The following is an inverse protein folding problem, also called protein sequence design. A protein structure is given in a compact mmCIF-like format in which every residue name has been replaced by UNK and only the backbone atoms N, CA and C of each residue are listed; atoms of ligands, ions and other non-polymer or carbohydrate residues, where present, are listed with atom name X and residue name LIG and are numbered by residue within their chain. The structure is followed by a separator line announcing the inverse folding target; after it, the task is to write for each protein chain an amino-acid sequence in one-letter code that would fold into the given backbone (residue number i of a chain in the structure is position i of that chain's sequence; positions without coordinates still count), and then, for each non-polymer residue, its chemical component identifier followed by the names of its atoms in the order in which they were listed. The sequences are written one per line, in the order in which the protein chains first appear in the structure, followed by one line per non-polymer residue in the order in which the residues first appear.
data_IF_538184414939
#
_entry.id   IF_538184414939
#
_cell.length_a   1.000
_cell.length_b   1.000
_cell.length_c   1.000
_cell.angle_alpha   90.00
_cell.angle_beta   90.00
_cell.angle_gamma   90.00
#
_symmetry.space_group_name_H-M   'P 1'
#
loop_
_entity.id
_entity.type
_entity.pdbx_description
1 polymer ?
#
# COMPACT_ATOMS: atom_id res chain seq x y z
N UNK A 1 -22.08 -23.86 6.58
CA UNK A 1 -22.52 -22.97 7.88
C UNK A 1 -21.50 -22.57 8.75
N UNK A 2 -20.56 -21.52 8.52
CA UNK A 2 -19.51 -20.96 9.78
C UNK A 2 -20.64 -21.36 11.36
N UNK A 3 -19.74 -21.93 11.85
CA UNK A 3 -20.51 -21.75 13.41
C UNK A 3 -19.43 -20.66 13.74
N UNK A 4 -20.08 -19.70 14.23
CA UNK A 4 -19.67 -18.50 14.67
C UNK A 4 -19.09 -18.85 16.02
N UNK A 5 -17.72 -18.83 16.42
CA UNK A 5 -17.37 -18.66 17.67
C UNK A 5 -17.18 -17.10 18.90
N UNK A 6 -17.84 -17.09 19.99
CA UNK A 6 -17.47 -15.90 21.05
C UNK A 6 -18.40 -14.81 19.54
N UNK A 7 -19.61 -15.05 19.07
CA UNK A 7 -20.33 -14.44 18.70
C UNK A 7 -22.14 -15.16 18.41
N UNK A 8 -22.97 -14.24 19.00
CA UNK A 8 -24.24 -14.65 19.01
C UNK A 8 -24.98 -14.60 17.70
N UNK A 9 -25.30 -12.84 17.18
CA UNK A 9 -25.40 -12.21 16.34
C UNK A 9 -24.77 -11.19 15.91
N UNK A 10 -24.64 -10.74 14.50
CA UNK A 10 -24.40 -9.80 13.81
C UNK A 10 -25.39 -9.20 13.24
N UNK A 11 -25.41 -7.94 13.13
CA UNK A 11 -26.61 -6.82 12.55
C UNK A 11 -26.38 -6.36 11.89
N UNK A 12 -26.99 -5.31 11.03
CA UNK A 12 -26.22 -3.86 10.16
C UNK A 12 -25.08 -4.13 9.07
N UNK A 13 -24.65 -5.57 8.80
CA UNK A 13 -24.28 -6.05 8.04
C UNK A 13 -24.27 -5.93 6.86
N UNK A 14 -25.57 -5.62 6.36
CA UNK A 14 -26.71 -5.51 4.95
C UNK A 14 -25.81 -3.81 4.29
N UNK A 15 -25.58 -3.30 5.39
CA UNK A 15 -24.43 -1.59 4.46
C UNK A 15 -23.49 -2.04 4.03
N UNK A 16 -22.55 -3.18 4.34
CA UNK A 16 -21.20 -3.44 4.02
C UNK A 16 -20.96 -4.42 2.32
N UNK A 17 -20.64 -4.10 1.54
CA UNK A 17 -20.54 -4.66 -0.22
C UNK A 17 -19.10 -5.89 0.39
N UNK A 18 -18.34 -4.89 1.16
CA UNK A 18 -16.89 -5.96 1.12
C UNK A 18 -15.89 -5.93 2.33
N UNK A 19 -15.88 -6.53 2.92
CA UNK A 19 -14.77 -6.76 3.98
C UNK A 19 -13.30 -6.98 3.44
N UNK A 20 -12.22 -6.43 3.35
CA UNK A 20 -11.08 -6.76 3.52
C UNK A 20 -10.11 -6.10 4.65
N UNK A 21 -9.31 -7.49 5.23
CA UNK A 21 -8.36 -7.05 5.87
C UNK A 21 -7.10 -6.89 4.66
N UNK A 22 -6.07 -5.61 5.58
CA UNK A 22 -5.12 -5.43 5.33
C UNK A 22 -3.89 -5.84 5.92
N UNK A 23 -3.18 -6.86 6.26
CA UNK A 23 -2.47 -7.75 6.63
C UNK A 23 -1.07 -7.21 5.83
N UNK A 24 0.06 -7.64 6.96
CA UNK A 24 1.35 -7.38 6.44
C UNK A 24 1.81 -8.83 6.16
N UNK A 25 0.60 -9.89 5.22
CA UNK A 25 1.52 -11.28 4.41
C UNK A 25 1.92 -10.40 3.75
N UNK A 26 2.86 -11.25 2.50
CA UNK A 26 3.70 -10.80 1.78
C UNK A 26 2.57 -10.73 0.12
N UNK A 27 2.71 -9.62 -0.74
CA UNK A 27 1.97 -9.43 -2.12
C UNK A 27 2.09 -10.26 -2.44
N UNK A 28 3.03 -11.43 -2.96
CA UNK A 28 3.20 -12.53 -3.15
C UNK A 28 4.12 -13.23 -3.06
N UNK A 29 3.86 -14.82 -3.57
CA UNK A 29 4.58 -15.64 -3.01
C UNK A 29 6.39 -15.86 -3.54
N UNK A 30 6.44 -15.77 -4.57
CA UNK A 30 7.21 -15.57 -6.10
C UNK A 30 8.12 -14.40 -6.12
N UNK A 31 9.31 -14.17 -7.17
CA UNK A 31 9.91 -12.99 -7.21
C UNK A 31 9.02 -12.70 -8.52
N UNK A 32 7.89 -13.27 -9.27
CA UNK A 32 7.48 -12.47 -10.53
C UNK A 32 6.21 -11.80 -9.94
N UNK A 33 5.73 -11.37 -8.46
CA UNK A 33 5.19 -10.61 -8.17
C UNK A 33 6.01 -9.58 -7.74
N UNK A 34 5.80 -8.67 -8.46
CA UNK A 34 6.00 -6.91 -7.19
C UNK A 34 5.74 -5.82 -7.12
N UNK A 35 5.85 -4.68 -7.17
CA UNK A 35 5.22 -3.42 -7.15
C UNK A 35 3.80 -3.36 -8.53
N UNK A 36 4.93 -3.17 -9.08
CA UNK A 36 4.44 -2.53 -10.62
C UNK A 36 2.97 -3.75 -11.20
N UNK A 37 3.19 -4.73 -10.96
CA UNK A 37 2.85 -5.63 -11.28
C UNK A 37 0.95 -5.66 -10.00
N UNK A 38 1.19 -5.74 -8.58
CA UNK A 38 0.36 -5.74 -8.02
C UNK A 38 -0.71 -4.61 -8.01
N UNK A 39 0.40 -3.14 -8.03
CA UNK A 39 -0.96 -2.04 -7.86
C UNK A 39 -1.44 -1.80 -9.73
N UNK A 40 -1.24 -2.77 -10.27
CA UNK A 40 -2.13 -3.07 -12.12
C UNK A 40 -1.19 -2.03 -12.80
N UNK A 41 -0.27 -1.23 -12.57
CA UNK A 41 0.29 -0.43 -13.47
C UNK A 41 1.30 -0.80 -14.86
N UNK A 42 1.62 -2.27 -14.30
CA UNK A 42 2.54 -2.75 -15.21
C UNK A 42 1.82 -3.05 -16.43
N UNK A 43 0.62 -3.70 -16.68
CA UNK A 43 -0.11 -4.19 -17.99
C UNK A 43 0.01 -2.73 -18.89
N UNK A 44 -0.38 -1.44 -18.60
CA UNK A 44 -0.45 -0.14 -19.13
C UNK A 44 1.18 0.33 -19.93
N UNK A 45 1.98 0.15 -18.72
CA UNK A 45 3.65 0.40 -19.31
C UNK A 45 4.15 -0.90 -20.41
N UNK A 46 3.53 -1.85 -19.91
CA UNK A 46 3.94 -3.33 -21.63
C UNK A 46 3.53 -2.87 -22.40
N UNK A 47 2.01 -2.35 -23.10
CA UNK A 47 1.48 -1.77 -23.70
C UNK A 47 1.93 -0.36 -24.20
N UNK A 48 2.18 0.51 -23.26
CA UNK A 48 2.80 2.05 -23.74
C UNK A 48 4.28 1.00 -24.40
N UNK A 49 5.56 0.50 -24.38
CA UNK A 49 6.25 0.01 -24.85
C UNK A 49 6.20 -0.88 -26.15
N UNK A 50 4.79 -1.20 -26.50
CA UNK A 50 4.32 -2.21 -27.77
C UNK A 50 4.19 -1.17 -28.34
N UNK A 51 3.90 -0.12 -28.19
CA UNK A 51 3.20 1.49 -29.27
C UNK A 51 4.46 1.81 -29.36
N UNK A 52 5.43 1.84 -29.21
CA UNK A 52 6.86 2.44 -30.01
C UNK A 52 7.18 2.30 -31.12
N UNK A 53 7.34 2.84 -32.00
CA UNK A 53 7.85 2.71 -33.71
C UNK A 53 8.63 1.17 -33.69
N UNK A 54 9.74 1.36 -32.87
CA UNK A 54 10.37 -0.06 -32.91
C UNK A 54 9.84 -1.13 -32.05
N UNK A 55 9.15 -1.46 -31.35
CA UNK A 55 8.29 -2.40 -30.75
C UNK A 55 7.44 -2.67 -32.54
N UNK A 56 6.47 -1.67 -33.31
CA UNK A 56 6.26 -2.19 -34.00
C UNK A 56 7.03 -2.39 -35.11
N UNK A 57 8.06 -1.81 -35.96
CA UNK A 57 8.62 -2.74 -36.88
C UNK A 57 9.16 -3.81 -36.69
N UNK A 58 9.05 -4.14 -35.26
CA UNK A 58 9.91 -5.29 -34.75
C UNK A 58 8.60 -7.11 -34.73
N UNK A 59 7.04 -6.15 -34.97
CA UNK A 59 5.95 -6.82 -35.01
C UNK A 59 5.82 -7.09 -33.16
N UNK A 60 6.39 -6.55 -32.44
CA UNK A 60 5.90 -6.68 -30.76
C UNK A 60 4.82 -6.45 -30.40
N UNK A 61 4.56 -7.32 -29.71
CA UNK A 61 3.23 -6.69 -28.86
C UNK A 61 3.59 -7.22 -27.67
N UNK A 62 2.66 -6.47 -26.42
CA UNK A 62 2.86 -6.19 -25.15
C UNK A 62 2.73 -7.92 -24.63
N UNK A 63 2.83 -8.70 -25.33
CA UNK A 63 3.37 -10.41 -24.75
C UNK A 63 4.67 -10.02 -24.49
N UNK A 64 5.33 -9.46 -25.92
CA UNK A 64 6.87 -9.33 -25.81
C UNK A 64 7.44 -9.02 -24.38
N UNK A 65 7.63 -7.74 -23.76
CA UNK A 65 7.18 -6.92 -22.86
C UNK A 65 6.91 -7.73 -21.43
N UNK A 66 6.27 -9.21 -21.43
CA UNK A 66 6.11 -9.91 -20.45
C UNK A 66 6.75 -10.52 -19.72
N UNK A 67 7.50 -10.42 -18.61
CA UNK A 67 8.46 -11.51 -17.21
C UNK A 67 8.07 -12.75 -17.69
N UNK A 68 6.46 -12.59 -17.68
CA UNK A 68 5.44 -13.92 -17.09
C UNK A 68 5.73 -14.82 -18.03
N UNK A 69 4.90 -14.29 -19.17
CA UNK A 69 4.66 -15.50 -20.29
C UNK A 69 4.77 -15.50 -21.77
N UNK A 70 5.73 -14.14 -21.99
CA UNK A 70 6.50 -13.92 -23.18
C UNK A 70 7.68 -14.18 -23.04
N UNK A 71 8.18 -14.24 -25.07
CA UNK A 71 9.75 -14.93 -25.40
C UNK A 71 10.60 -13.59 -25.57
N UNK A 72 10.44 -12.50 -24.86
CA UNK A 72 11.29 -11.49 -24.47
C UNK A 72 11.66 -11.78 -23.38
N UNK A 73 11.11 -12.80 -22.13
CA UNK A 73 11.88 -12.76 -21.21
C UNK A 73 13.40 -13.65 -21.07
N UNK A 74 14.19 -12.78 -19.96
CA UNK A 74 15.75 -13.76 -20.00
C UNK A 74 15.57 -15.07 -19.87
N UNK A 75 15.88 -16.23 -20.76
CA UNK A 75 16.17 -17.12 -20.62
C UNK A 75 16.64 -18.19 -19.59
N UNK A 76 17.61 -17.58 -18.83
CA UNK A 76 18.19 -18.15 -18.08
C UNK A 76 17.50 -17.77 -16.73
N UNK A 77 16.89 -17.21 -16.24
CA UNK A 77 16.18 -16.96 -15.37
C UNK A 77 14.70 -16.92 -15.56
N UNK A 78 14.01 -17.55 -16.74
CA UNK A 78 12.71 -17.45 -16.79
C UNK A 78 11.76 -16.25 -16.34
N UNK A 79 12.28 -15.13 -16.67
CA UNK A 79 12.00 -13.69 -16.13
C UNK A 79 12.11 -13.47 -14.90
N UNK A 80 12.70 -14.34 -13.94
CA UNK A 80 12.65 -13.83 -12.61
C UNK A 80 13.30 -12.67 -11.82
N UNK A 81 14.41 -12.17 -12.67
CA UNK A 81 15.57 -11.34 -12.78
C UNK A 81 16.55 -12.00 -11.59
N UNK A 82 16.05 -13.50 -10.85
CA UNK A 82 16.61 -13.51 -9.56
C UNK A 82 17.32 -15.07 -10.06
N UNK A 83 17.85 -15.33 -9.53
CA UNK A 83 18.48 -17.25 -9.40
C UNK A 83 18.40 -16.84 -7.82
N UNK A 84 17.85 -18.59 -7.84
CA UNK A 84 17.74 -19.42 -6.03
C UNK A 84 18.70 -20.42 -5.96
N UNK A 85 19.86 -19.88 -5.43
CA UNK A 85 20.92 -20.92 -5.18
C UNK A 85 20.31 -21.48 -3.68
N UNK A 86 19.80 -23.03 -3.91
CA UNK A 86 19.89 -24.47 -2.53
C UNK A 86 20.83 -23.98 -1.92
N UNK A 87 20.52 -23.98 -0.52
CA UNK A 87 22.00 -24.02 0.77
C UNK A 87 21.36 -25.16 1.47
N UNK A 88 22.59 -26.08 1.91
CA UNK A 88 21.87 -27.51 2.49
C UNK A 88 21.38 -27.39 3.96
N UNK A 89 21.63 -26.26 4.73
CA UNK A 89 21.13 -25.95 5.79
C UNK A 89 21.10 -24.28 6.41
N UNK A 90 21.08 -23.60 5.79
CA UNK A 90 20.82 -22.26 5.69
C UNK A 90 19.13 -22.08 4.52
N UNK A 91 18.69 -20.76 4.34
CA UNK A 91 17.44 -20.50 3.89
C UNK A 91 18.08 -20.31 2.82
N UNK A 92 17.90 -20.57 1.62
CA UNK A 92 17.62 -20.53 0.14
C UNK A 92 18.41 -19.09 -0.21
N UNK A 93 19.72 -18.59 -1.00
CA UNK A 93 20.11 -17.49 -1.18
C UNK A 93 19.66 -16.88 -2.60
N UNK A 94 18.87 -15.80 -2.52
CA UNK A 94 18.52 -15.24 -4.19
C UNK A 94 19.63 -14.41 -4.43
N UNK A 95 20.28 -14.45 -5.90
CA UNK A 95 21.27 -13.78 -6.07
C UNK A 95 20.77 -12.94 -7.29
N UNK A 96 21.45 -11.95 -8.26
CA UNK A 96 20.39 -11.56 -9.47
C UNK A 96 21.13 -12.26 -10.72
N UNK A 97 20.81 -11.99 -11.36
CA UNK A 97 21.06 -12.96 -12.75
C UNK A 97 22.14 -12.70 -13.40
N UNK A 98 23.00 -13.23 -13.75
CA UNK A 98 24.45 -13.04 -14.16
C UNK A 98 24.01 -12.49 -15.49
N UNK A 99 23.05 -13.13 -16.36
CA UNK A 99 22.94 -12.92 -17.58
C UNK A 99 21.94 -11.51 -18.54
N UNK A 100 20.74 -11.34 -16.97
CA UNK A 100 19.85 -9.90 -17.58
C UNK A 100 20.40 -8.99 -16.48
N UNK A 101 20.90 -9.61 -15.16
CA UNK A 101 21.34 -8.21 -14.03
C UNK A 101 19.97 -8.22 -13.55
N UNK A 102 19.37 -8.62 -13.36
CA UNK A 102 17.89 -8.20 -12.76
C UNK A 102 17.14 -7.65 -13.51
N UNK A 103 17.30 -7.17 -15.08
CA UNK A 103 16.41 -6.60 -15.73
C UNK A 103 15.25 -7.82 -16.90
N UNK A 104 15.37 -9.00 -15.95
CA UNK A 104 14.49 -9.93 -16.48
C UNK A 104 14.12 -10.00 -18.04
N UNK A 105 14.61 -9.65 -18.87
CA UNK A 105 14.11 -9.39 -19.79
C UNK A 105 15.52 -9.89 -21.19
N UNK A 106 15.72 -10.47 -22.39
CA UNK A 106 16.48 -10.45 -23.50
C UNK A 106 17.04 -9.16 -23.82
N UNK A 107 18.28 -9.28 -24.60
CA UNK A 107 18.99 -8.50 -25.23
C UNK A 107 17.92 -7.58 -26.26
N UNK A 108 16.93 -8.72 -27.14
CA UNK A 108 16.23 -8.53 -28.20
C UNK A 108 15.34 -7.11 -27.70
N UNK A 109 15.13 -7.65 -26.58
CA UNK A 109 13.80 -6.96 -26.04
C UNK A 109 14.16 -5.69 -25.28
N UNK A 110 15.11 -5.32 -25.04
CA UNK A 110 15.79 -4.41 -24.15
C UNK A 110 16.64 -3.60 -25.07
N UNK A 111 16.47 -3.63 -26.55
CA UNK A 111 16.86 -2.88 -27.35
C UNK A 111 15.90 -2.08 -27.59
N UNK A 112 14.29 -2.12 -27.76
CA UNK A 112 13.38 -0.81 -27.28
C UNK A 112 14.02 -0.13 -26.27
N UNK A 113 13.10 1.14 -26.84
CA UNK A 113 13.31 2.06 -25.54
C UNK A 113 12.38 3.40 -26.02
N UNK A 114 11.52 3.79 -24.52
CA UNK A 114 10.76 4.44 -24.48
C UNK A 114 11.50 5.86 -23.92
N UNK A 115 11.72 6.86 -24.32
CA UNK A 115 11.97 8.17 -23.76
C UNK A 115 13.61 8.13 -23.37
N UNK A 116 14.28 7.06 -24.12
CA UNK A 116 15.85 6.54 -23.78
C UNK A 116 16.31 5.86 -22.61
N UNK A 117 14.82 5.04 -22.28
CA UNK A 117 15.05 3.76 -21.04
C UNK A 117 14.20 2.33 -21.58
N UNK A 118 14.79 1.56 -21.77
CA UNK A 118 14.03 0.19 -22.27
C UNK A 118 13.71 -0.06 -20.95
N UNK A 119 12.49 -1.44 -20.96
CA UNK A 119 11.82 -1.84 -20.19
C UNK A 119 12.16 -2.43 -18.94
N UNK A 120 13.57 -3.14 -18.81
CA UNK A 120 14.10 -3.51 -18.19
C UNK A 120 14.88 -2.36 -16.95
N UNK A 121 15.26 -1.18 -17.76
CA UNK A 121 15.36 0.03 -16.58
C UNK A 121 14.60 0.71 -16.22
N UNK A 122 13.10 0.58 -16.41
CA UNK A 122 11.95 0.73 -15.89
C UNK A 122 11.61 0.13 -15.11
N UNK A 123 11.52 -1.62 -14.59
CA UNK A 123 11.82 -2.09 -13.85
C UNK A 123 12.79 -2.02 -12.55
N UNK A 124 13.62 -1.39 -12.59
CA UNK A 124 15.33 -1.19 -11.45
C UNK A 124 15.11 -0.12 -11.34
N UNK A 125 13.52 1.13 -11.84
CA UNK A 125 14.05 2.54 -11.06
C UNK A 125 13.52 2.44 -10.33
N UNK A 126 13.82 3.50 -9.06
CA UNK A 126 12.83 3.62 -7.78
C UNK A 126 11.38 4.18 -8.59
N UNK A 127 10.61 4.37 -7.11
CA UNK A 127 8.99 4.75 -7.82
C UNK A 127 8.96 6.24 -7.97
N UNK A 128 10.08 7.02 -6.70
CA UNK A 128 10.04 8.95 -6.76
C UNK A 128 10.68 9.11 -8.07
N UNK A 129 11.49 7.78 -9.32
CA UNK A 129 11.82 8.71 -10.57
C UNK A 129 11.04 8.04 -11.16
N UNK A 130 9.95 7.12 -11.18
CA UNK A 130 9.51 6.57 -11.90
C UNK A 130 8.14 7.03 -11.63
N UNK A 131 7.66 8.17 -10.73
CA UNK A 131 6.50 9.28 -10.80
C UNK A 131 7.01 10.78 -12.00
N UNK A 132 8.14 10.94 -11.72
CA UNK A 132 8.42 11.85 -12.75
C UNK A 132 8.76 11.31 -14.07
N UNK A 133 8.91 10.54 -14.32
CA UNK A 133 9.61 9.52 -15.67
C UNK A 133 8.19 9.16 -16.46
N UNK A 134 7.05 8.96 -15.64
CA UNK A 134 5.58 8.55 -16.13
C UNK A 134 4.47 9.93 -16.34
N UNK A 135 5.26 11.25 -15.39
CA UNK A 135 4.19 12.72 -15.56
C UNK A 135 2.86 12.45 -16.28
N UNK A 136 3.38 12.49 -17.63
CA UNK A 136 3.20 12.43 -18.94
C UNK A 136 1.47 11.24 -18.73
N UNK A 137 1.64 10.58 -18.35
CA UNK A 137 1.13 9.31 -18.66
C UNK A 137 0.22 8.88 -17.13
N UNK A 138 -1.28 9.85 -16.99
CA UNK A 138 -1.60 9.84 -15.66
C UNK A 138 -2.12 8.65 -15.66
N UNK A 139 -2.63 7.37 -16.27
CA UNK A 139 -2.86 6.24 -15.13
C UNK A 139 -1.87 5.14 -14.56
N UNK A 140 -0.46 6.11 -15.08
CA UNK A 140 0.89 5.36 -14.34
C UNK A 140 1.03 6.24 -13.08
N UNK A 141 1.69 7.23 -13.72
CA UNK A 141 1.88 8.07 -12.59
C UNK A 141 1.01 8.48 -11.33
N UNK A 142 -0.44 7.95 -11.74
CA UNK A 142 -1.53 8.44 -10.21
C UNK A 142 -0.81 7.50 -9.10
N UNK A 143 -0.97 6.09 -9.68
CA UNK A 143 -0.74 4.67 -9.06
C UNK A 143 0.34 5.07 -8.27
N UNK A 144 1.57 5.19 -8.80
CA UNK A 144 2.99 5.67 -8.22
C UNK A 144 3.06 6.75 -7.13
N UNK A 145 2.33 7.81 -7.78
CA UNK A 145 2.29 8.88 -6.75
C UNK A 145 1.56 8.47 -5.39
N UNK A 146 0.77 7.33 -5.16
CA UNK A 146 0.03 7.58 -4.34
C UNK A 146 1.06 6.58 -2.88
N UNK A 147 2.10 5.44 -4.33
CA UNK A 147 3.18 4.27 -3.26
C UNK A 147 4.34 5.68 -2.64
N UNK A 148 4.41 6.79 -3.39
CA UNK A 148 5.23 7.90 -3.12
C UNK A 148 4.97 8.22 -1.65
N UNK A 149 3.67 8.62 -1.45
CA UNK A 149 2.25 9.45 -0.48
C UNK A 149 2.53 8.78 0.44
N UNK A 150 2.83 6.96 0.45
CA UNK A 150 2.60 5.96 1.67
C UNK A 150 3.86 5.91 2.35
N UNK A 151 4.88 6.32 1.10
CA UNK A 151 6.62 6.04 1.46
C UNK A 151 7.31 5.06 1.14
N UNK A 152 7.08 4.55 0.60
CA UNK A 152 7.47 3.39 -0.87
C UNK A 152 8.08 4.00 -1.66
N UNK A 153 8.87 5.51 -1.76
CA UNK A 153 9.36 6.28 -3.01
C UNK A 153 10.58 5.37 -3.38
N UNK A 154 11.37 4.73 -2.45
CA UNK A 154 12.63 4.40 -2.68
C UNK A 154 12.45 2.62 -2.66
N UNK A 155 11.21 1.99 -3.04
CA UNK A 155 11.10 0.66 -3.79
C UNK A 155 11.09 1.05 -4.76
N UNK A 156 11.88 -0.02 -5.76
CA UNK A 156 11.92 -0.43 -7.31
C UNK A 156 10.84 -1.08 -8.00
N UNK A 157 10.39 -0.43 -9.07
CA UNK A 157 8.99 -1.31 -9.78
C UNK A 157 8.92 -2.26 -9.69
N UNK A 158 10.12 -2.92 -10.20
CA UNK A 158 10.81 -4.44 -10.04
C UNK A 158 10.94 -5.20 -8.74
N UNK A 159 10.84 -4.34 -7.79
CA UNK A 159 11.63 -5.27 -6.81
C UNK A 159 10.62 -6.83 -6.32
N UNK A 160 11.17 -7.31 -6.26
CA UNK A 160 10.29 -9.32 -5.81
C UNK A 160 9.99 -9.22 -4.58
N UNK A 161 8.66 -9.27 -4.85
CA UNK A 161 7.60 -9.14 -3.49
C UNK A 161 8.48 -10.54 -2.20
N UNK A 162 9.45 -11.23 -2.32
CA UNK A 162 9.35 -12.01 -0.96
C UNK A 162 10.70 -11.65 -0.32
N UNK A 163 10.66 -10.66 -1.11
CA UNK A 163 12.36 -9.52 -0.28
C UNK A 163 11.65 -7.96 0.22
N UNK A 164 10.23 -8.09 0.61
CA UNK A 164 9.38 -6.91 0.83
C UNK A 164 9.43 -7.43 2.25
N UNK A 165 9.64 -6.37 3.35
CA UNK A 165 9.01 -5.75 4.56
C UNK A 165 7.68 -6.32 4.86
N UNK A 166 6.62 -6.72 6.08
CA UNK A 166 5.97 -6.72 6.15
C UNK A 166 4.54 -5.48 5.89
N UNK A 167 5.18 -4.63 6.40
CA UNK A 167 4.97 -2.87 6.19
C UNK A 167 4.95 -2.61 4.86
N UNK A 168 5.80 -3.05 4.29
CA UNK A 168 5.70 -2.73 2.60
C UNK A 168 4.82 -3.27 2.12
N UNK A 169 4.94 -4.49 2.14
CA UNK A 169 3.88 -4.90 1.61
C UNK A 169 2.33 -4.99 2.19
N UNK A 170 1.90 -4.81 3.03
CA UNK A 170 0.60 -4.07 3.69
C UNK A 170 0.53 -2.18 2.97
N UNK A 171 1.33 -1.48 2.94
CA UNK A 171 1.30 -0.21 2.68
C UNK A 171 0.74 -0.27 0.92
N UNK A 172 2.05 -1.40 0.08
CA UNK A 172 1.41 -1.91 -1.32
C UNK A 172 0.18 -1.92 -1.44
N UNK A 173 -0.81 -2.94 -0.47
CA UNK A 173 -2.38 -3.65 -0.38
C UNK A 173 -2.87 -2.14 -0.37
N UNK A 174 -2.89 -1.39 0.67
CA UNK A 174 -3.30 0.12 1.07
C UNK A 174 -3.61 1.02 -0.18
N UNK A 175 -2.27 1.28 -1.24
CA UNK A 175 -2.04 2.05 -2.38
C UNK A 175 -3.23 1.17 -2.85
N UNK A 176 -3.44 -0.15 -3.84
CA UNK A 176 -4.17 -0.90 -4.54
C UNK A 176 -5.37 -0.40 -4.56
N UNK A 177 -5.67 -0.35 -2.93
CA UNK A 177 -7.36 -0.19 -2.37
C UNK A 177 -7.65 1.06 -3.08
N UNK A 178 -6.48 2.18 -2.37
CA UNK A 178 -6.88 3.84 -2.98
C UNK A 178 -7.33 3.87 -4.49
N UNK A 179 -5.81 3.21 -4.96
CA UNK A 179 -6.28 3.45 -6.52
C UNK A 179 -7.94 2.93 -6.84
N UNK A 180 -8.60 1.50 -6.57
CA UNK A 180 -9.85 1.79 -7.08
C UNK A 180 -10.88 2.61 -6.58
N UNK A 181 -10.55 3.43 -5.20
CA UNK A 181 -11.47 4.33 -5.02
C UNK A 181 -11.77 5.65 -5.93
N UNK A 182 -10.79 5.74 -6.21
CA UNK A 182 -10.76 6.87 -7.37
C UNK A 182 -11.59 6.30 -8.56
N UNK A 183 -11.10 4.92 -9.17
CA UNK A 183 -12.19 4.27 -10.36
C UNK A 183 -13.42 4.72 -10.22
N UNK A 184 -13.82 4.19 -8.58
CA UNK A 184 -15.02 4.41 -8.64
C UNK A 184 -16.10 5.11 -8.95
N UNK A 185 -15.41 6.52 -7.97
CA UNK A 185 -15.72 8.13 -8.62
C UNK A 185 -16.06 7.86 -10.11
N UNK A 186 -15.19 7.82 -10.71
CA UNK A 186 -15.51 8.29 -12.01
C UNK A 186 -16.50 7.41 -12.70
N UNK A 187 -16.78 6.08 -12.36
CA UNK A 187 -18.02 5.40 -12.95
C UNK A 187 -19.79 6.12 -12.73
N UNK A 188 -19.95 6.82 -13.79
CA UNK A 188 -21.50 7.71 -13.54
C UNK A 188 -21.84 6.11 -13.40
N UNK A 189 -23.30 6.10 -12.66
CA UNK A 189 -24.39 5.64 -12.81
C UNK A 189 -24.93 4.58 -11.96
N UNK A 190 -22.83 3.97 -11.55
CA UNK A 190 -23.47 3.01 -10.34
C UNK A 190 -22.82 3.15 -8.82
N UNK A 191 -23.56 3.05 -8.00
CA UNK A 191 -23.43 3.23 -6.86
C UNK A 191 -22.05 2.50 -6.09
N UNK A 192 -21.37 3.44 -5.59
CA UNK A 192 -19.52 2.63 -4.76
C UNK A 192 -19.78 2.10 -3.90
N UNK A 193 -19.11 0.26 -4.05
CA UNK A 193 -19.23 -0.73 -3.13
C UNK A 193 -18.51 -0.20 -1.69
N UNK A 194 -19.50 0.05 -0.90
CA UNK A 194 -19.20 0.54 0.55
C UNK A 194 -18.44 -0.53 1.13
N UNK A 195 -16.87 -0.28 1.32
CA UNK A 195 -15.79 -1.40 1.89
C UNK A 195 -15.34 -1.31 3.49
N UNK A 196 -15.51 -2.57 4.18
CA UNK A 196 -14.68 -2.13 5.31
C UNK A 196 -13.36 -2.85 5.02
N UNK A 197 -12.40 -1.25 5.47
CA UNK A 197 -10.97 -2.11 5.91
C UNK A 197 -10.72 -2.20 7.32
N UNK A 198 -9.59 -3.54 7.22
CA UNK A 198 -9.87 -3.80 8.38
C UNK A 198 -8.23 -3.90 8.27
N UNK A 199 -7.40 -3.43 9.27
CA UNK A 199 -6.09 -3.10 9.26
C UNK A 199 -5.37 -3.69 11.00
N UNK A 200 -4.36 -4.51 11.26
CA UNK A 200 -3.92 -5.06 12.15
C UNK A 200 -2.37 -4.64 12.26
N UNK A 201 -2.52 -3.41 13.29
CA UNK A 201 -0.99 -2.52 13.48
C UNK A 201 -0.15 -1.88 12.60
N UNK A 202 -0.82 -1.43 11.69
CA UNK A 202 -0.46 -0.70 10.39
C UNK A 202 0.96 -0.33 10.97
N UNK A 203 1.30 0.69 11.86
CA UNK A 203 2.06 1.67 12.24
C UNK A 203 3.70 0.73 12.72
N UNK A 204 3.23 -0.98 12.59
CA UNK A 204 4.79 -1.53 13.23
C UNK A 204 5.58 -1.20 12.04
N UNK A 205 7.28 -1.03 12.35
CA UNK A 205 7.88 -0.32 11.94
C UNK A 205 8.40 0.52 11.10
N UNK A 206 7.04 1.74 10.87
CA UNK A 206 7.17 2.88 10.83
C UNK A 206 7.81 4.45 11.41
N UNK A 207 8.46 4.75 10.89
CA UNK A 207 9.10 6.36 11.42
C UNK A 207 8.28 7.15 11.48
N UNK A 208 7.93 8.08 12.73
CA UNK A 208 6.86 9.06 12.75
C UNK A 208 6.77 9.99 12.03
N UNK A 209 7.12 10.05 10.67
CA UNK A 209 7.10 10.98 9.71
C UNK A 209 5.90 9.91 8.82
N UNK A 210 6.43 8.84 8.96
CA UNK A 210 5.65 7.95 7.71
C UNK A 210 4.31 7.57 8.70
N UNK A 211 4.30 7.23 10.09
CA UNK A 211 2.81 7.30 10.46
C UNK A 211 1.70 8.24 10.26
N UNK A 212 2.44 10.16 10.07
CA UNK A 212 1.36 10.75 9.46
C UNK A 212 1.34 10.91 8.49
N UNK A 213 1.59 10.44 7.69
CA UNK A 213 1.39 9.81 5.74
C UNK A 213 0.30 8.82 5.87
N UNK A 214 0.64 7.16 6.63
CA UNK A 214 -0.42 6.77 6.79
C UNK A 214 -1.78 6.72 7.04
N UNK A 215 -1.93 7.82 8.08
CA UNK A 215 -2.99 8.53 8.99
C UNK A 215 -3.60 9.42 7.53
N UNK A 216 -3.26 9.98 6.78
CA UNK A 216 -3.81 11.10 5.67
C UNK A 216 -4.30 9.61 4.67
N UNK A 217 -3.85 8.71 4.79
CA UNK A 217 -4.53 7.84 3.60
C UNK A 217 -5.59 7.06 4.12
N UNK A 218 -5.65 6.52 5.20
CA UNK A 218 -6.77 6.57 6.02
C UNK A 218 -8.35 6.77 6.08
N UNK A 219 -7.82 8.39 6.10
CA UNK A 219 -8.97 9.21 6.20
C UNK A 219 -9.22 9.47 4.84
N UNK A 220 -8.24 9.14 3.58
CA UNK A 220 -8.78 9.34 2.28
C UNK A 220 -9.80 8.48 1.76
N UNK A 221 -9.59 7.14 2.71
CA UNK A 221 -10.55 5.75 1.84
C UNK A 221 -11.79 5.49 2.94
N UNK A 222 -11.47 6.78 4.37
CA UNK A 222 -13.04 7.33 5.25
C UNK A 222 -13.64 8.15 4.20
N UNK A 223 -13.14 9.42 3.54
CA UNK A 223 -13.65 10.10 3.02
C UNK A 223 -14.24 9.98 1.67
N UNK A 224 -13.63 8.55 1.01
CA UNK A 224 -13.95 7.70 -0.21
C UNK A 224 -15.26 7.23 0.35
N UNK A 225 -15.88 7.38 1.22
CA UNK A 225 -17.03 6.90 1.76
C UNK A 225 -16.93 5.33 2.44
N UNK A 226 -15.59 4.84 2.48
CA UNK A 226 -15.83 3.37 2.81
C UNK A 226 -15.31 3.44 4.71
N UNK A 227 -15.77 2.44 5.58
CA UNK A 227 -14.70 2.31 7.07
C UNK A 227 -13.37 1.55 6.79
N UNK A 228 -12.82 2.10 7.67
CA UNK A 228 -11.80 1.55 8.32
C UNK A 228 -11.96 1.58 9.83
N UNK A 229 -11.15 0.21 10.13
CA UNK A 229 -11.24 -0.22 11.67
C UNK A 229 -9.80 -0.61 11.94
N UNK A 230 -9.14 -0.11 12.66
CA UNK A 230 -7.98 -0.35 12.81
C UNK A 230 -7.37 -0.64 14.30
N UNK A 231 -6.46 -1.95 14.40
CA UNK A 231 -6.03 -2.02 16.01
C UNK A 231 -4.88 -1.81 15.84
N UNK A 232 -4.26 -0.61 16.91
CA UNK A 232 -3.38 -0.08 17.04
C UNK A 232 -3.20 0.41 18.37
N UNK A 233 -2.07 0.72 18.75
CA UNK A 233 -1.03 1.56 20.20
C UNK A 233 -0.48 2.59 19.87
N UNK A 234 -0.06 2.88 19.16
CA UNK A 234 0.25 4.35 18.34
C UNK A 234 -0.85 5.61 18.50
N UNK A 235 -0.45 6.15 19.69
CA UNK A 235 -1.03 7.57 19.90
C UNK A 235 -1.37 8.12 19.09
N UNK A 236 -0.69 8.67 17.77
CA UNK A 236 -1.08 9.46 16.95
C UNK A 236 -2.26 9.30 15.90
N UNK A 237 -1.75 7.70 15.80
CA UNK A 237 -3.01 7.08 14.97
C UNK A 237 -4.38 7.31 15.87
N UNK A 238 -4.50 6.80 17.08
CA UNK A 238 -5.56 6.96 17.92
C UNK A 238 -5.98 8.38 18.33
N UNK A 239 -5.21 9.52 17.92
CA UNK A 239 -5.51 10.82 18.46
C UNK A 239 -6.41 11.22 17.27
N UNK A 240 -6.54 10.77 16.30
CA UNK A 240 -7.13 11.49 14.77
C UNK A 240 -8.32 9.88 14.65
N UNK A 241 -8.59 9.17 15.45
CA UNK A 241 -9.90 8.27 15.14
C UNK A 241 -11.26 8.75 15.41
N UNK A 242 -11.88 9.06 14.48
CA UNK A 242 -13.29 9.23 14.88
C UNK A 242 -14.00 8.86 15.78
N UNK A 243 -13.49 7.35 16.13
CA UNK A 243 -14.34 6.62 17.13
C UNK A 243 -13.75 5.67 17.44
N UNK A 244 -13.48 5.18 18.85
CA UNK A 244 -12.48 4.71 20.02
C UNK A 244 -13.49 3.27 20.44
N UNK A 245 -12.58 1.94 20.09
CA UNK A 245 -13.49 0.76 20.94
C UNK A 245 -12.25 0.88 22.15
N UNK A 246 -12.17 1.28 23.18
CA UNK A 246 -11.13 0.69 24.17
C UNK A 246 -10.87 -0.84 24.92
N UNK A 247 -10.38 -1.83 24.63
CA UNK A 247 -10.68 -3.16 25.43
C UNK A 247 -10.14 -2.84 26.83
N UNK A 248 -10.17 -3.79 27.41
CA UNK A 248 -9.62 -4.14 28.99
C UNK A 248 -10.41 -4.81 29.94
N UNK A 249 -10.13 -3.61 31.55
CA UNK A 249 -9.09 -2.76 31.74
C UNK A 249 -7.80 -3.50 31.85
N UNK A 250 -7.81 -4.39 31.62
CA UNK A 250 -6.25 -5.48 31.50
C UNK A 250 -6.34 -6.61 30.72
N UNK A 251 -5.09 -6.76 30.31
CA UNK A 251 -4.77 -8.46 29.68
C UNK A 251 -5.55 -9.33 30.11
N UNK A 252 -5.73 -10.34 29.36
CA UNK A 252 -6.06 -11.60 29.50
C UNK A 252 -7.04 -12.06 30.39
N UNK A 253 -7.04 -12.98 31.59
CA UNK A 253 -8.63 -13.26 32.51
C UNK A 253 -9.35 -11.71 33.01
N UNK A 254 -8.33 -11.26 32.99
CA UNK A 254 -8.74 -9.25 33.55
C UNK A 254 -8.99 -8.73 32.66
N UNK A 255 -9.27 -8.99 31.37
CA UNK A 255 -9.35 -8.33 30.15
C UNK A 255 -10.97 -8.57 29.51
N UNK A 256 -11.08 -8.61 28.29
CA UNK A 256 -12.41 -8.76 26.91
C UNK A 256 -13.74 -7.95 27.47
N UNK A 257 -13.29 -7.23 27.98
CA UNK A 257 -14.55 -6.17 28.34
C UNK A 257 -14.27 -4.51 27.48
N UNK A 258 -15.46 -4.42 27.54
CA UNK A 258 -15.60 -2.45 26.12
C UNK A 258 -15.19 -1.93 28.06
N UNK A 259 -13.70 -0.93 28.04
CA UNK A 259 -13.75 -0.38 28.93
C UNK A 259 -14.71 1.22 28.50
N UNK A 260 -14.63 1.55 27.20
CA UNK A 260 -15.14 2.70 26.61
C UNK A 260 -15.40 2.66 25.27
N UNK A 261 -16.37 3.57 24.58
CA UNK A 261 -16.81 3.71 23.37
C UNK A 261 -16.79 4.75 23.33
N UNK A 262 -16.19 5.57 23.03
CA UNK A 262 -16.38 6.92 22.91
C UNK A 262 -15.36 8.10 21.61
N UNK A 263 -15.59 9.33 20.81
CA UNK A 263 -14.44 9.60 20.30
C UNK A 263 -12.97 9.89 21.41
N UNK A 264 -11.90 10.37 20.97
CA UNK A 264 -10.77 10.41 21.39
C UNK A 264 -10.70 11.30 23.10
N UNK A 265 -11.63 12.45 23.00
CA UNK A 265 -11.76 13.61 23.97
C UNK A 265 -12.45 12.87 25.03
N UNK A 266 -13.60 12.21 24.74
CA UNK A 266 -14.69 11.58 25.48
C UNK A 266 -14.02 10.15 26.03
N UNK A 267 -12.70 9.61 25.67
CA UNK A 267 -11.62 8.75 26.54
C UNK A 267 -11.30 9.20 27.19
N UNK A 268 -10.58 10.37 27.11
CA UNK A 268 -10.00 10.93 28.22
C UNK A 268 -10.24 11.46 29.54
N UNK A 269 -11.49 11.39 29.29
CA UNK A 269 -12.73 11.13 30.99
C UNK A 269 -12.61 9.67 31.58
N UNK A 270 -12.52 9.37 30.52
CA UNK A 270 -12.70 7.95 31.39
C UNK A 270 -11.70 7.11 32.32
N UNK A 271 -11.77 7.31 33.37
CA UNK A 271 -10.64 7.20 34.53
C UNK A 271 -10.53 5.55 34.43
N UNK A 272 -10.76 4.62 34.09
CA UNK A 272 -11.06 3.67 33.81
C UNK A 272 -9.85 3.13 32.81
N UNK A 273 -9.44 3.59 31.87
CA UNK A 273 -9.09 3.56 30.54
C UNK A 273 -7.50 4.23 30.28
N UNK A 274 -6.75 2.70 30.35
CA UNK A 274 -4.89 2.80 29.94
C UNK A 274 -4.97 4.13 28.82
N UNK A 275 -5.49 3.64 27.78
CA UNK A 275 -5.87 4.57 26.61
C UNK A 275 -6.05 5.78 26.65
N UNK A 276 -7.37 6.38 27.44
CA UNK A 276 -7.44 7.61 27.80
C UNK A 276 -6.28 8.67 28.41
N UNK A 277 -5.45 7.68 29.60
CA UNK A 277 -4.79 8.26 30.27
C UNK A 277 -3.31 9.09 29.81
N UNK A 278 -2.74 7.90 28.75
CA UNK A 278 -1.80 8.34 27.95
C UNK A 278 -2.11 9.06 26.65
N UNK A 279 -3.30 9.42 26.33
CA UNK A 279 -3.82 9.44 24.93
C UNK A 279 -4.00 11.44 25.34
N UNK A 280 -4.22 11.46 26.67
CA UNK A 280 -4.43 13.06 27.39
C UNK A 280 -3.40 14.17 27.04
N UNK A 281 -1.58 13.50 27.26
CA UNK A 281 -0.87 14.41 26.75
C UNK A 281 -0.82 14.72 24.70
N UNK A 282 -1.16 13.70 23.84
CA UNK A 282 -1.65 13.82 23.28
C UNK A 282 -1.96 14.96 22.52
N UNK A 283 -3.06 15.36 22.54
CA UNK A 283 -4.37 15.98 22.31
C UNK A 283 -3.98 16.83 22.82
N UNK A 284 -3.46 17.60 23.66
CA UNK A 284 -2.89 18.79 24.48
C UNK A 284 -1.89 19.27 23.74
N UNK A 285 -1.20 18.25 23.11
CA UNK A 285 -0.03 18.76 21.98
C UNK A 285 -0.25 19.54 20.18
N UNK A 286 -1.46 18.53 19.91
CA UNK A 286 -2.29 18.74 18.79
C UNK A 286 -3.03 19.98 18.76
N UNK A 287 -4.09 20.14 19.81
CA UNK A 287 -4.64 21.56 20.10
C UNK A 287 -3.83 22.77 20.46
N UNK A 288 -1.89 22.25 20.95
CA UNK A 288 -1.28 24.08 20.84
C UNK A 288 -0.89 23.77 18.95
N UNK A 289 -0.38 23.02 18.60
CA UNK A 289 0.18 22.98 17.23
C UNK A 289 -0.98 23.69 16.20
N UNK A 290 -2.21 23.21 16.32
CA UNK A 290 -3.50 23.91 15.55
C UNK A 290 -4.04 25.46 15.77
N UNK A 291 -3.51 25.50 17.12
CA UNK A 291 -3.99 27.07 17.26
C UNK A 291 -2.61 28.11 16.76
N UNK A 292 -1.34 27.13 16.24
CA UNK A 292 -0.21 27.90 15.81
C UNK A 292 -0.49 28.05 14.25
N UNK A 293 -1.03 27.07 13.37
CA UNK A 293 -1.24 27.26 12.04
C UNK A 293 -2.41 28.05 11.67
N UNK A 294 -3.18 28.17 12.56
CA UNK A 294 -4.41 29.01 12.16
C UNK A 294 -3.87 30.38 12.50
N UNK A 295 -3.20 30.66 13.41
CA UNK A 295 -2.81 32.00 13.69
C UNK A 295 -1.50 32.57 12.37
N UNK A 296 -0.95 31.42 11.78
CA UNK A 296 -0.15 31.71 10.72
C UNK A 296 -0.70 31.89 9.09
N UNK A 297 -2.23 31.42 9.12
CA UNK A 297 -2.82 31.75 8.10
C UNK A 297 -3.42 32.44 8.15
N UNK A 298 -4.44 33.28 9.59
CA UNK A 298 -5.20 34.30 9.15
C UNK A 298 -3.87 35.88 9.63
N UNK A 299 -2.56 35.73 9.99
CA UNK A 299 -1.07 36.26 9.39
C UNK A 299 -0.56 36.73 7.72
N UNK A 300 -1.24 35.84 6.78
CA UNK A 300 -0.73 35.61 5.89
C UNK A 300 -2.26 36.67 4.83
N UNK A 301 -3.20 36.38 5.38
CA UNK A 301 -4.55 37.37 5.18
C UNK A 301 -4.58 38.52 4.88
N UNK A 302 -3.37 39.05 6.15
CA UNK A 302 -3.83 39.85 6.46
C UNK A 302 -2.90 41.60 5.63
#
# INVERSE_FOLDING_TARGET
MHAWQGCESLSGWERIDRVLEVDQTPIGKTPRSCPATYIGVWDTIRKLFADTLEARARGYTASRFSFNTGDGRCPACEGQGVRTIGMSFLPDVKVPCDVCHGQRFNPETLAVTWRGRNIGDVLTMEIDEAVEFFAPVSNIAHPLQLMKDVGLGYLTLGQPSPTLSGGEAQRIKLVTELTKVRDDITRRGQKAPHTLYVLDEPTVGLHMADVAKLIRVLHRLVDGGHSVVVIEHDLDVIAEADWIIDLGPEGGVGGGTIVAAAPPEGLVQVSASHTGQALKPVLARTAADGGEAERQDEARVG
#
